data_IF_939985813382
#
_entry.id   IF_939985813382
#
_cell.length_a   1.000
_cell.length_b   1.000
_cell.length_c   1.000
_cell.angle_alpha   90.00
_cell.angle_beta   90.00
_cell.angle_gamma   90.00
#
_symmetry.space_group_name_H-M   'P 1'
#
loop_
_entity.id
_entity.type
_entity.pdbx_description
1 polymer ?
#
# COMPACT_ATOMS: atom_id res chain seq x y z
N UNK A 1 15.62 4.06 4.02
CA UNK A 1 15.72 5.17 3.42
C UNK A 1 14.10 6.22 3.55
N UNK A 2 14.34 7.24 3.11
CA UNK A 2 12.85 8.30 3.66
C UNK A 2 12.92 8.44 1.77
N UNK A 3 11.67 8.69 1.12
CA UNK A 3 11.61 8.51 -0.33
C UNK A 3 11.00 10.21 -0.76
N UNK A 4 11.43 10.56 -1.56
CA UNK A 4 11.65 12.04 -1.85
C UNK A 4 10.95 12.36 -3.29
N UNK A 5 10.24 13.52 -3.66
CA UNK A 5 9.76 13.62 -4.81
C UNK A 5 10.74 13.72 -6.43
N UNK A 6 11.65 13.90 -5.78
CA UNK A 6 12.72 14.05 -6.58
C UNK A 6 13.47 12.88 -7.55
N UNK A 7 13.35 11.64 -6.45
CA UNK A 7 14.04 10.39 -6.78
C UNK A 7 12.50 9.95 -7.67
N UNK A 8 14.15 8.80 -8.32
CA UNK A 8 12.93 8.55 -10.01
C UNK A 8 12.05 6.99 -9.19
N UNK A 9 11.51 6.97 -10.16
CA UNK A 9 10.42 5.76 -9.71
C UNK A 9 11.08 4.43 -9.34
N UNK A 10 12.47 3.91 -9.94
CA UNK A 10 12.82 2.47 -9.67
C UNK A 10 13.29 3.13 -8.19
N UNK A 11 14.00 4.31 -8.19
CA UNK A 11 14.81 4.39 -5.94
C UNK A 11 13.68 4.29 -5.32
N UNK A 12 12.26 4.85 -5.86
CA UNK A 12 11.35 4.84 -5.02
C UNK A 12 10.53 2.98 -4.62
N UNK A 13 10.48 2.63 -5.37
CA UNK A 13 10.10 1.31 -5.52
C UNK A 13 11.32 0.40 -4.93
N UNK A 14 12.10 0.25 -4.80
CA UNK A 14 13.40 -0.23 -3.88
C UNK A 14 13.83 -0.08 -3.13
N UNK A 15 13.14 1.56 -2.35
CA UNK A 15 12.57 1.86 -1.15
C UNK A 15 11.72 1.34 -0.46
N UNK A 16 10.42 1.31 -0.89
CA UNK A 16 9.35 0.34 -0.38
C UNK A 16 9.46 -1.11 -0.29
N UNK A 17 10.42 -1.86 -1.07
CA UNK A 17 10.40 -3.24 -1.28
C UNK A 17 11.61 -3.40 -0.30
N UNK A 18 12.54 -2.71 0.05
CA UNK A 18 13.48 -2.76 1.25
C UNK A 18 12.34 -2.89 2.76
N UNK A 19 11.34 -1.94 2.65
CA UNK A 19 10.56 -1.95 3.70
C UNK A 19 9.47 -3.13 3.77
N UNK A 20 9.04 -3.77 3.24
CA UNK A 20 8.34 -4.81 2.97
C UNK A 20 8.04 -4.58 1.54
N UNK A 21 7.33 -3.63 1.14
CA UNK A 21 6.22 -3.10 0.36
C UNK A 21 6.69 -3.87 -1.15
N UNK A 22 5.82 -4.61 -1.86
CA UNK A 22 5.22 -4.95 -3.08
C UNK A 22 4.69 -3.96 -4.37
N UNK A 23 5.12 -3.37 -5.51
CA UNK A 23 4.58 -2.56 -6.44
C UNK A 23 4.06 -4.34 -7.65
N UNK A 24 2.48 -3.56 -7.95
CA UNK A 24 1.94 -3.90 -9.13
C UNK A 24 1.72 -2.70 -10.38
N UNK A 25 1.98 -3.08 -11.65
CA UNK A 25 1.39 -2.01 -12.52
C UNK A 25 0.83 -2.57 -13.44
N UNK A 26 -0.20 -1.36 -13.90
CA UNK A 26 -1.47 -1.92 -14.97
C UNK A 26 -1.86 -0.74 -15.95
N UNK A 27 -1.46 -1.06 -17.19
CA UNK A 27 -2.15 0.18 -18.30
C UNK A 27 -3.50 -0.70 -18.77
N UNK A 28 -4.60 -0.08 -18.43
CA UNK A 28 -6.16 -0.07 -19.22
C UNK A 28 -6.38 0.34 -19.79
N UNK A 29 -6.59 -0.18 -21.41
CA UNK A 29 -7.79 1.03 -22.44
C UNK A 29 -9.07 0.74 -21.76
N UNK A 30 -9.79 1.70 -22.58
CA UNK A 30 -10.77 2.01 -22.02
C UNK A 30 -11.71 1.41 -23.38
N UNK A 31 -12.71 0.86 -22.94
CA UNK A 31 -13.79 0.13 -24.18
C UNK A 31 -14.20 1.18 -24.39
N UNK A 32 -14.62 1.48 -25.63
CA UNK A 32 -14.97 2.67 -26.60
C UNK A 32 -14.53 3.69 -26.63
N UNK A 33 -13.29 3.87 -26.03
CA UNK A 33 -12.36 5.16 -26.33
C UNK A 33 -11.17 4.86 -26.71
N UNK A 34 -10.24 5.85 -27.54
CA UNK A 34 -9.03 5.62 -27.62
C UNK A 34 -8.41 6.10 -26.44
N UNK A 35 -8.68 6.28 -25.33
CA UNK A 35 -8.11 6.82 -23.98
C UNK A 35 -7.59 5.18 -23.31
N UNK A 36 -6.24 5.41 -22.81
CA UNK A 36 -5.65 4.76 -21.28
C UNK A 36 -5.49 5.25 -19.89
N UNK A 37 -5.54 4.59 -19.30
CA UNK A 37 -4.86 4.46 -17.98
C UNK A 37 -4.07 4.25 -17.53
N UNK A 38 -3.50 4.14 -16.58
CA UNK A 38 -2.28 3.67 -15.62
C UNK A 38 -2.79 4.06 -14.27
N UNK A 39 -2.65 2.69 -13.78
CA UNK A 39 -2.74 2.07 -11.95
C UNK A 39 -1.54 1.11 -11.51
N UNK A 40 -1.69 1.92 -10.17
CA UNK A 40 -0.32 1.20 -9.65
C UNK A 40 -0.50 0.65 -8.23
N UNK A 41 -0.29 0.01 -8.14
CA UNK A 41 -0.13 -1.04 -6.33
C UNK A 41 0.84 -1.16 -5.72
N UNK A 42 0.93 -0.36 -4.09
CA UNK A 42 1.61 -0.74 -3.63
C UNK A 42 1.15 -1.90 -2.21
N UNK A 43 1.70 -3.19 -2.09
CA UNK A 43 1.47 -4.16 -1.54
C UNK A 43 2.23 -4.87 -0.43
N UNK A 44 1.46 -5.46 0.55
CA UNK A 44 2.17 -5.66 1.73
C UNK A 44 1.30 -7.21 2.66
N UNK A 45 2.06 -8.13 2.57
CA UNK A 45 1.18 -9.03 3.28
C UNK A 45 1.70 -9.26 4.94
N UNK A 46 2.66 -8.69 5.24
CA UNK A 46 2.76 -8.58 6.89
C UNK A 46 2.23 -7.16 7.22
N UNK A 47 1.65 -7.18 8.04
CA UNK A 47 1.67 -5.80 9.04
C UNK A 47 1.97 -5.81 10.39
N UNK A 48 2.92 -4.72 10.70
CA UNK A 48 3.60 -4.91 12.29
C UNK A 48 3.98 -6.22 12.65
N UNK A 49 4.34 -7.10 11.79
CA UNK A 49 4.47 -8.85 12.66
C UNK A 49 3.49 -9.45 11.97
N UNK A 50 2.39 -9.19 11.79
CA UNK A 50 1.01 -10.06 11.30
C UNK A 50 0.89 -10.73 10.18
N UNK A 51 1.09 -11.78 9.65
CA UNK A 51 0.50 -12.12 8.54
C UNK A 51 -0.64 -12.56 8.34
N UNK A 52 -1.81 -12.04 7.42
CA UNK A 52 -3.12 -12.13 7.20
C UNK A 52 -3.03 -12.75 5.62
N UNK A 53 -4.21 -13.27 5.35
CA UNK A 53 -4.58 -14.28 4.46
C UNK A 53 -4.79 -13.15 2.79
N UNK A 54 -4.88 -11.97 3.39
CA UNK A 54 -5.04 -10.97 2.32
C UNK A 54 -3.78 -9.63 2.26
N UNK A 55 -3.58 -9.37 1.50
CA UNK A 55 -2.77 -8.21 0.94
C UNK A 55 -2.96 -6.71 1.25
N UNK A 56 -2.82 -5.87 1.98
CA UNK A 56 -3.10 -4.67 2.20
C UNK A 56 -2.45 -3.84 1.06
N UNK A 57 -3.73 -3.13 0.29
CA UNK A 57 -3.59 -2.47 -0.86
C UNK A 57 -3.53 -1.20 -0.82
N UNK A 58 -2.11 -0.13 -1.42
CA UNK A 58 -2.91 0.86 -1.68
C UNK A 58 -2.55 1.41 -3.21
N UNK A 59 -3.31 1.92 -3.94
CA UNK A 59 -3.76 1.94 -4.87
C UNK A 59 -3.80 3.48 -5.59
N UNK A 60 -3.36 3.92 -6.31
CA UNK A 60 -3.21 5.62 -7.02
C UNK A 60 -3.94 4.99 -8.67
N UNK A 61 -4.28 5.79 -9.04
CA UNK A 61 -4.72 5.57 -10.77
C UNK A 61 -4.56 7.10 -11.28
N UNK A 62 -4.29 6.92 -12.62
CA UNK A 62 -4.52 8.36 -13.44
C UNK A 62 -4.89 7.86 -14.89
N UNK A 63 -5.64 8.97 -15.78
CA UNK A 63 -5.74 8.57 -17.30
C UNK A 63 -4.63 9.77 -17.32
N UNK A 64 -3.94 10.54 -17.17
CA UNK A 64 -2.39 11.50 -17.50
C UNK A 64 -1.70 10.60 -17.62
N UNK A 65 -0.55 9.92 -18.61
CA UNK A 65 -0.12 8.96 -18.57
C UNK A 65 1.38 9.74 -18.67
N UNK A 66 1.47 11.33 -18.66
CA UNK A 66 2.51 12.46 -18.81
C UNK A 66 2.85 12.64 -16.98
N UNK A 67 2.25 12.15 -16.34
CA UNK A 67 2.45 12.34 -14.37
C UNK A 67 2.44 10.97 -14.02
N UNK A 68 2.72 10.03 -14.44
CA UNK A 68 2.95 9.03 -13.75
C UNK A 68 4.20 9.17 -12.41
N UNK A 69 5.01 9.58 -13.04
CA UNK A 69 6.49 9.66 -11.37
C UNK A 69 5.41 10.12 -10.17
N UNK A 70 5.17 11.54 -10.25
CA UNK A 70 4.04 12.11 -9.24
C UNK A 70 3.25 10.90 -8.49
N UNK A 71 2.43 10.40 -9.60
CA UNK A 71 1.27 9.35 -9.22
C UNK A 71 2.52 8.22 -8.51
N UNK A 72 3.21 7.76 -8.82
CA UNK A 72 4.43 6.74 -8.07
C UNK A 72 3.81 7.18 -6.72
N UNK A 73 4.64 8.62 -6.93
CA UNK A 73 5.28 9.06 -5.24
C UNK A 73 4.31 9.21 -4.43
N UNK A 74 3.18 9.86 -4.60
CA UNK A 74 1.93 10.31 -4.14
C UNK A 74 1.34 8.82 -3.60
N UNK A 75 1.14 7.86 -4.14
CA UNK A 75 1.12 6.51 -3.56
C UNK A 75 2.28 5.73 -2.79
N UNK A 76 3.04 5.75 -3.08
CA UNK A 76 4.67 5.50 -1.88
C UNK A 76 4.26 6.12 -1.00
N UNK A 77 4.22 7.45 -0.87
CA UNK A 77 3.84 8.27 0.04
C UNK A 77 2.96 7.71 0.88
N UNK A 78 1.68 7.62 0.37
CA UNK A 78 0.31 7.01 0.91
C UNK A 78 0.64 6.15 1.69
N UNK A 79 1.20 5.04 0.87
CA UNK A 79 1.38 3.66 1.13
C UNK A 79 2.66 3.89 2.93
N UNK A 80 3.80 4.57 2.68
CA UNK A 80 4.89 4.81 3.89
C UNK A 80 3.83 5.45 5.11
N UNK A 81 2.82 6.24 4.98
CA UNK A 81 2.00 6.76 5.77
C UNK A 81 1.40 6.35 6.42
N UNK A 82 1.05 5.31 5.75
CA UNK A 82 -0.05 4.11 5.99
C UNK A 82 0.43 2.97 7.56
N UNK A 83 1.53 2.82 7.30
CA UNK A 83 2.32 2.21 7.89
C UNK A 83 2.44 2.89 9.26
N UNK A 84 2.81 3.89 8.97
CA UNK A 84 3.20 5.07 10.71
C UNK A 84 1.62 5.10 11.47
N UNK A 85 1.13 5.63 10.59
CA UNK A 85 -0.60 6.02 11.02
C UNK A 85 -1.30 4.54 11.59
N UNK A 86 -1.39 3.57 11.44
CA UNK A 86 -1.95 2.38 11.58
C UNK A 86 -0.90 1.28 12.60
N UNK A 87 -0.85 2.03 13.43
CA UNK A 87 0.86 1.19 14.57
C UNK A 87 0.03 -0.07 14.93
N UNK A 88 -1.62 0.08 15.02
CA UNK A 88 -2.08 -0.85 16.35
C UNK A 88 -3.75 -0.82 15.74
N UNK A 89 -3.58 -0.98 13.67
CA UNK A 89 -5.01 -1.38 12.98
C UNK A 89 -4.28 -1.35 11.71
N UNK A 90 -5.22 -2.73 10.96
CA UNK A 90 -4.84 -2.72 9.19
C UNK A 90 -5.97 -1.26 8.90
N UNK A 91 -5.26 -0.75 7.75
CA UNK A 91 -5.81 0.24 6.83
C UNK A 91 -6.84 -0.24 6.07
N UNK A 92 -7.77 -0.26 5.60
CA UNK A 92 -8.67 -0.06 3.81
C UNK A 92 -8.61 1.62 3.15
N UNK A 93 -7.90 0.95 1.96
CA UNK A 93 -8.06 2.62 0.81
C UNK A 93 -9.85 2.68 0.57
N UNK A 94 -10.52 3.41 1.07
CA UNK A 94 -12.06 3.85 0.51
C UNK A 94 -11.79 4.48 -1.04
N UNK A 95 -13.36 4.32 -1.55
CA UNK A 95 -13.10 4.81 -2.95
C UNK A 95 -12.84 5.98 -3.62
N UNK A 96 -12.64 7.08 -2.41
CA UNK A 96 -12.08 8.58 -2.77
C UNK A 96 -10.96 8.74 -2.42
N UNK A 97 -10.27 7.48 -2.18
CA UNK A 97 -8.85 7.04 -1.33
C UNK A 97 -8.11 7.62 -0.86
N UNK A 98 -8.97 7.95 0.45
CA UNK A 98 -8.65 8.59 2.11
C UNK A 98 -8.58 6.74 2.40
N UNK A 99 -7.99 6.61 3.87
CA UNK A 99 -7.56 5.39 4.67
C UNK A 99 -8.37 5.32 5.70
N UNK A 100 -8.99 4.54 6.13
CA UNK A 100 -9.95 3.72 7.37
C UNK A 100 -9.03 2.40 7.85
N UNK A 101 -9.55 2.64 9.05
CA UNK A 101 -9.66 1.45 9.87
C UNK A 101 -10.56 0.42 9.37
N UNK A 102 -9.99 -1.27 9.05
CA UNK A 102 -10.42 -2.05 8.53
C UNK A 102 -10.83 -3.43 9.85
N UNK A 103 -11.93 -2.65 10.35
CA UNK A 103 -12.74 -3.33 11.71
C UNK A 103 -12.57 -4.90 11.23
N UNK A 104 -12.66 -5.38 10.44
CA UNK A 104 -12.49 -6.76 10.49
C UNK A 104 -11.13 -7.50 10.07
N UNK A 105 -10.23 -7.05 9.61
CA UNK A 105 -8.73 -7.19 9.52
C UNK A 105 -8.10 -6.57 11.09
N UNK A 106 -8.88 -5.76 11.02
CA UNK A 106 -8.15 -5.06 12.81
C UNK A 106 -8.22 -6.12 14.01
N UNK A 107 -9.66 -6.11 14.06
CA UNK A 107 -9.91 -7.22 14.89
C UNK A 107 -9.23 -8.76 15.07
N UNK A 108 -8.80 -9.18 13.91
CA UNK A 108 -7.71 -10.41 13.63
C UNK A 108 -6.60 -10.16 13.91
N UNK A 109 -6.08 -8.49 13.23
CA UNK A 109 -5.22 -8.27 13.66
C UNK A 109 -4.56 -8.46 15.40
N UNK A 110 -5.50 -7.06 16.04
CA UNK A 110 -5.13 -7.26 17.78
C UNK A 110 -5.13 -8.66 17.91
N UNK A 111 -6.14 -9.48 17.75
CA UNK A 111 -6.48 -11.37 18.51
C UNK A 111 -5.30 -11.73 17.69
N UNK A 112 -3.92 -11.67 16.98
CA UNK A 112 -3.46 -12.30 16.39
C UNK A 112 -1.70 -11.71 17.53
N UNK A 113 -1.72 -10.34 17.59
CA UNK A 113 -0.97 -9.66 18.58
C UNK A 113 -1.26 -10.45 19.86
N UNK A 114 -2.20 -10.76 20.23
CA UNK A 114 -2.38 -11.04 22.08
C UNK A 114 -1.88 -12.13 22.22
N UNK A 115 -2.22 -13.09 21.17
CA UNK A 115 -1.66 -14.76 21.00
C UNK A 115 -0.20 -14.74 21.23
N UNK A 116 0.58 -13.95 20.67
CA UNK A 116 1.89 -13.74 20.46
C UNK A 116 2.52 -13.28 21.71
N UNK A 117 2.13 -12.48 22.42
CA UNK A 117 2.43 -11.73 23.76
C UNK A 117 1.97 -12.89 25.25
N UNK A 118 0.76 -13.69 24.76
CA UNK A 118 0.45 -15.09 25.73
C UNK A 118 1.20 -16.20 25.66
N UNK A 119 1.58 -17.11 24.37
CA UNK A 119 2.35 -17.73 24.08
C UNK A 119 3.83 -17.69 22.91
N UNK A 120 4.38 -16.84 24.06
CA UNK A 120 5.50 -16.67 23.01
C UNK A 120 6.74 -17.97 22.82
N UNK A 121 6.71 -18.03 21.26
CA UNK A 121 7.36 -19.44 21.04
C UNK A 121 8.54 -19.19 21.94
N UNK A 122 8.94 -20.20 22.85
CA UNK A 122 10.28 -20.97 23.49
C UNK A 122 11.24 -21.06 22.53
#
# INVERSE_FOLDING_TARGET
MCIDESMSVMQIRLALTEKGWGSEDRITKWVGTDGYGYSIWFQRWNWHGVRFGNKICIHGHTDDLTNLDCLVYKTAAKALKAWEDYKDAIPCQMSDGTLKKDLILTHYFETAKERELTFPLM
#
